data_IF_520187481959
#
_entry.id   IF_520187481959
#
_cell.length_a   1.000
_cell.length_b   1.000
_cell.length_c   1.000
_cell.angle_alpha   90.00
_cell.angle_beta   90.00
_cell.angle_gamma   90.00
#
_symmetry.space_group_name_H-M   'P 1'
#
loop_
_entity.id
_entity.type
_entity.pdbx_description
1 polymer ?
#
# COMPACT_ATOMS: atom_id res chain seq x y z
N UNK A 1 28.97 -22.93 30.31
CA UNK A 1 30.25 -21.84 30.61
C UNK A 1 31.63 -23.11 30.19
N UNK A 2 31.32 -24.66 30.03
CA UNK A 2 32.10 -25.09 29.84
C UNK A 2 32.36 -25.59 27.92
N UNK A 3 31.06 -25.28 27.21
CA UNK A 3 31.48 -25.15 25.72
C UNK A 3 31.40 -24.04 25.16
N UNK A 4 31.56 -22.68 26.05
CA UNK A 4 31.65 -21.19 25.62
C UNK A 4 32.82 -20.77 25.67
N UNK A 5 33.82 -21.52 27.03
CA UNK A 5 34.76 -21.17 27.44
C UNK A 5 35.92 -22.04 26.93
N UNK A 6 35.62 -23.23 27.27
CA UNK A 6 36.68 -24.77 27.69
C UNK A 6 36.98 -25.08 26.27
N UNK A 7 35.87 -25.06 25.45
CA UNK A 7 36.24 -25.95 24.01
C UNK A 7 36.96 -25.08 23.31
N UNK A 8 36.67 -23.90 22.77
CA UNK A 8 37.55 -22.66 21.85
C UNK A 8 38.93 -23.16 22.40
N UNK A 9 39.27 -22.70 23.91
CA UNK A 9 40.40 -22.43 24.34
C UNK A 9 41.05 -23.58 24.32
N UNK A 10 40.95 -25.04 24.50
CA UNK A 10 41.44 -26.07 23.83
C UNK A 10 41.75 -26.46 22.64
N UNK A 11 40.66 -26.51 21.50
CA UNK A 11 40.89 -26.23 19.91
C UNK A 11 41.96 -25.48 19.85
N UNK A 12 42.06 -24.03 19.90
CA UNK A 12 42.84 -23.11 19.41
C UNK A 12 44.66 -23.46 20.08
N UNK A 13 44.30 -23.98 21.88
CA UNK A 13 45.19 -24.41 22.13
C UNK A 13 46.50 -25.67 21.77
N UNK A 14 45.27 -26.49 21.41
CA UNK A 14 45.64 -27.99 20.96
C UNK A 14 46.18 -27.84 19.77
N UNK A 15 45.36 -26.90 18.56
CA UNK A 15 45.81 -27.13 17.15
C UNK A 15 46.81 -25.82 16.25
N UNK A 16 46.83 -25.11 17.46
CA UNK A 16 47.63 -23.55 17.23
C UNK A 16 48.89 -23.33 18.09
N UNK A 17 48.56 -24.07 19.19
CA UNK A 17 49.23 -23.99 20.71
C UNK A 17 49.35 -22.76 21.10
N UNK A 18 47.88 -21.44 20.98
CA UNK A 18 47.38 -21.06 21.34
C UNK A 18 45.83 -20.88 22.29
N UNK A 19 46.38 -21.12 23.60
CA UNK A 19 45.35 -20.90 24.84
C UNK A 19 44.66 -19.75 24.85
N UNK A 20 45.61 -18.90 24.69
CA UNK A 20 45.37 -17.23 25.45
C UNK A 20 44.25 -16.61 24.62
N UNK A 21 44.53 -16.71 22.83
CA UNK A 21 43.92 -16.29 22.00
C UNK A 21 42.70 -16.96 21.79
N UNK A 22 42.46 -18.73 22.09
CA UNK A 22 41.16 -19.31 22.16
C UNK A 22 40.12 -18.84 23.30
N UNK A 23 40.94 -18.80 24.14
CA UNK A 23 40.23 -17.68 25.75
C UNK A 23 39.85 -16.04 24.96
N UNK A 24 40.37 -15.21 24.89
CA UNK A 24 39.96 -13.75 24.88
C UNK A 24 39.34 -13.86 23.73
N UNK A 25 39.63 -14.72 22.33
CA UNK A 25 39.15 -13.90 21.25
C UNK A 25 38.06 -14.90 20.73
N UNK A 26 38.67 -16.07 20.27
CA UNK A 26 37.38 -17.82 20.22
C UNK A 26 36.35 -17.42 21.27
N UNK A 27 36.51 -17.40 22.38
CA UNK A 27 35.69 -17.52 23.67
C UNK A 27 34.64 -15.75 23.95
N UNK A 28 35.93 -14.96 25.03
CA UNK A 28 35.09 -13.57 25.23
C UNK A 28 34.90 -12.99 23.92
N UNK A 29 35.62 -12.40 23.58
CA UNK A 29 35.26 -11.57 21.84
C UNK A 29 33.85 -11.68 21.27
N UNK A 30 34.14 -13.62 20.90
CA UNK A 30 32.72 -13.93 20.19
C UNK A 30 31.44 -13.57 21.13
N UNK A 31 31.61 -14.14 22.27
CA UNK A 31 30.32 -14.12 22.88
C UNK A 31 30.16 -12.30 23.57
N UNK A 32 30.98 -11.18 23.42
CA UNK A 32 30.43 -9.71 23.69
C UNK A 32 29.68 -9.94 22.28
N UNK A 33 30.58 -10.13 21.01
CA UNK A 33 29.66 -9.87 19.66
C UNK A 33 28.43 -10.75 19.42
N UNK A 34 28.52 -11.98 19.50
CA UNK A 34 26.71 -12.42 19.43
C UNK A 34 26.26 -11.96 20.76
N UNK A 35 26.35 -11.49 21.64
CA UNK A 35 25.48 -10.57 22.39
C UNK A 35 24.70 -9.53 22.29
N UNK A 36 25.72 -8.60 22.02
CA UNK A 36 25.42 -7.12 21.35
C UNK A 36 24.59 -7.45 19.57
N UNK A 37 25.35 -8.51 18.75
CA UNK A 37 23.90 -8.74 17.82
C UNK A 37 22.69 -9.28 18.11
N UNK A 38 22.30 -10.12 19.32
CA UNK A 38 21.33 -10.47 19.46
C UNK A 38 20.62 -9.62 20.46
N UNK A 39 20.94 -8.42 21.17
CA UNK A 39 20.09 -7.99 22.10
C UNK A 39 20.06 -6.30 21.18
N UNK A 40 20.95 -6.15 19.86
CA UNK A 40 21.09 -5.16 19.39
C UNK A 40 19.36 -4.68 18.41
N UNK A 41 18.41 -6.02 18.46
CA UNK A 41 17.77 -6.38 17.80
C UNK A 41 16.83 -5.73 17.94
N UNK A 42 16.10 -5.64 19.71
CA UNK A 42 15.17 -4.48 19.83
C UNK A 42 15.37 -3.53 20.15
N UNK A 43 17.08 -2.86 19.65
CA UNK A 43 17.42 -1.68 19.72
C UNK A 43 16.99 -0.91 18.27
N UNK A 44 17.52 -1.41 17.20
CA UNK A 44 17.45 -1.22 15.84
C UNK A 44 16.43 -1.31 14.79
N UNK A 45 15.34 -2.20 15.51
CA UNK A 45 14.43 -2.76 15.10
C UNK A 45 13.20 -1.09 15.08
N UNK A 46 13.38 -0.90 16.10
CA UNK A 46 12.18 0.47 16.92
C UNK A 46 12.69 1.59 15.59
N UNK A 47 13.95 2.04 14.96
CA UNK A 47 14.35 3.28 14.20
C UNK A 47 14.51 2.80 12.96
N UNK A 48 14.46 1.57 12.13
CA UNK A 48 14.72 1.20 10.52
C UNK A 48 13.83 0.14 11.00
N UNK A 49 12.75 -0.15 9.74
CA UNK A 49 12.39 -0.89 9.21
C UNK A 49 10.94 -0.89 8.34
N UNK A 50 10.38 -2.16 7.98
CA UNK A 50 9.22 -2.30 7.06
C UNK A 50 8.27 -3.11 8.15
N UNK A 51 6.86 -2.43 8.45
CA UNK A 51 5.52 -3.97 9.22
C UNK A 51 4.94 -4.09 7.81
N UNK A 52 5.19 -5.36 7.16
CA UNK A 52 4.33 -5.83 5.90
C UNK A 52 3.50 -6.69 6.84
N UNK A 53 3.24 -7.06 7.99
CA UNK A 53 1.74 -7.44 8.08
C UNK A 53 1.01 -6.89 9.27
N UNK A 54 1.80 -6.49 10.19
CA UNK A 54 0.98 -5.38 11.12
C UNK A 54 2.03 -4.78 11.41
N UNK A 55 1.40 -3.14 11.68
CA UNK A 55 2.07 -2.03 12.36
C UNK A 55 1.75 -1.30 13.63
N UNK A 56 0.87 -2.28 14.65
CA UNK A 56 0.06 -2.17 15.83
C UNK A 56 1.32 -2.91 16.89
N UNK A 57 1.29 -4.14 17.27
CA UNK A 57 1.97 -4.58 18.16
C UNK A 57 3.29 -5.38 17.63
N UNK A 58 3.79 -5.06 16.41
CA UNK A 58 4.78 -6.00 16.03
C UNK A 58 6.02 -4.91 15.49
N UNK A 59 7.45 -5.24 15.85
CA UNK A 59 8.58 -4.56 15.96
C UNK A 59 8.60 -4.84 14.22
N UNK A 60 9.04 -3.99 13.48
CA UNK A 60 9.21 -3.60 11.80
C UNK A 60 10.46 -4.60 11.11
N UNK A 61 10.59 -5.34 9.91
CA UNK A 61 11.40 -6.12 9.66
C UNK A 61 12.67 -5.27 9.38
N UNK A 62 13.81 -5.55 9.66
CA UNK A 62 15.27 -5.22 9.03
C UNK A 62 16.19 -5.72 8.62
N UNK A 63 16.45 -6.13 7.21
CA UNK A 63 17.96 -6.59 6.78
C UNK A 63 18.81 -6.60 7.38
N UNK A 64 19.59 -5.28 7.68
CA UNK A 64 21.01 -5.22 8.63
C UNK A 64 20.97 -6.62 9.12
N UNK A 65 20.06 -6.40 10.29
CA UNK A 65 19.73 -7.24 11.75
C UNK A 65 19.51 -8.78 11.01
N UNK A 66 18.79 -8.86 10.49
CA UNK A 66 18.81 -9.89 9.43
C UNK A 66 20.20 -11.21 9.26
N UNK A 67 21.03 -10.06 8.92
CA UNK A 67 22.31 -10.73 7.99
C UNK A 67 23.02 -11.25 9.24
N UNK A 68 22.80 -10.07 10.43
CA UNK A 68 23.85 -10.16 11.46
C UNK A 68 23.31 -11.59 12.86
N UNK A 69 21.99 -11.44 12.91
CA UNK A 69 21.58 -12.69 13.39
C UNK A 69 21.06 -13.70 12.62
N UNK A 70 21.25 -13.57 11.61
CA UNK A 70 20.63 -15.11 10.32
C UNK A 70 19.61 -15.58 9.99
N UNK A 71 18.69 -14.48 10.43
CA UNK A 71 16.83 -14.69 9.90
C UNK A 71 16.04 -14.21 11.30
N UNK A 72 16.78 -13.68 12.28
CA UNK A 72 15.84 -13.17 13.15
C UNK A 72 15.42 -12.04 13.32
N UNK A 73 16.07 -10.92 12.42
CA UNK A 73 15.53 -9.43 12.00
C UNK A 73 13.95 -9.54 11.03
N UNK A 74 13.43 -10.23 10.33
CA UNK A 74 12.10 -10.51 9.62
C UNK A 74 10.94 -10.43 11.54
N UNK A 75 10.86 -9.51 11.80
CA UNK A 75 10.77 -10.13 12.88
C UNK A 75 8.71 -9.44 13.18
N UNK A 76 8.58 -8.77 12.06
CA UNK A 76 7.36 -8.55 11.96
C UNK A 76 6.63 -9.76 11.44
N UNK A 77 6.98 -10.63 10.53
CA UNK A 77 6.99 -11.91 10.20
C UNK A 77 6.48 -12.88 11.69
N UNK A 78 8.04 -12.93 12.15
CA UNK A 78 7.90 -13.98 13.42
C UNK A 78 6.71 -13.50 13.78
N UNK A 79 6.84 -12.36 14.97
CA UNK A 79 5.36 -12.00 15.66
C UNK A 79 4.05 -11.74 15.33
N UNK A 80 3.45 -11.81 13.81
CA UNK A 80 2.41 -12.17 13.38
C UNK A 80 1.81 -13.53 13.29
N UNK A 81 2.69 -14.23 12.73
CA UNK A 81 2.59 -15.30 12.32
C UNK A 81 3.87 -16.55 13.17
N UNK A 82 3.65 -16.46 14.64
CA UNK A 82 4.79 -17.31 15.42
C UNK A 82 4.32 -18.89 15.45
N UNK A 83 3.87 -19.52 15.04
CA UNK A 83 3.46 -21.00 14.48
C UNK A 83 4.39 -21.50 13.66
N UNK A 84 4.92 -20.21 12.39
CA UNK A 84 5.33 -21.22 11.37
C UNK A 84 6.90 -20.62 12.23
N UNK A 85 7.28 -22.43 10.98
CA UNK A 85 8.82 -22.66 11.42
C UNK A 85 9.99 -21.43 10.51
N UNK A 86 9.39 -20.90 10.18
CA UNK A 86 10.15 -19.54 8.96
C UNK A 86 10.18 -18.14 9.71
N UNK A 87 11.20 -17.60 9.99
CA UNK A 87 11.54 -16.26 9.98
C UNK A 87 11.18 -15.46 8.59
N UNK A 88 12.10 -15.85 7.63
CA UNK A 88 11.32 -15.34 6.48
C UNK A 88 10.21 -16.06 5.26
N UNK A 89 9.52 -15.54 5.19
CA UNK A 89 8.57 -15.96 3.97
C UNK A 89 9.17 -16.64 2.61
N UNK A 90 9.92 -15.82 2.14
CA UNK A 90 10.42 -16.23 0.49
C UNK A 90 11.47 -16.80 0.88
N UNK A 91 11.60 -17.83 -0.53
CA UNK A 91 12.88 -18.81 -0.25
C UNK A 91 13.96 -17.81 -0.55
N UNK A 92 13.68 -16.97 -1.42
CA UNK A 92 15.54 -16.01 -1.41
C UNK A 92 15.70 -15.26 -0.18
N UNK A 93 14.88 -14.95 0.57
CA UNK A 93 15.09 -14.05 1.88
C UNK A 93 16.14 -14.86 3.12
N UNK A 94 17.01 -13.71 3.31
CA UNK A 94 17.94 -14.43 4.30
C UNK A 94 17.84 -14.81 5.41
N UNK A 95 17.25 -16.59 5.71
CA UNK A 95 16.91 -16.91 6.88
C UNK A 95 17.88 -18.32 7.25
N UNK A 96 18.91 -18.25 8.02
CA UNK A 96 19.64 -19.55 7.99
C UNK A 96 18.94 -20.56 8.73
N UNK A 97 18.51 -20.57 9.87
CA UNK A 97 17.31 -21.08 10.77
C UNK A 97 16.62 -21.99 9.70
N UNK A 98 15.62 -21.36 9.14
CA UNK A 98 14.50 -21.92 7.91
C UNK A 98 15.80 -22.83 7.08
N UNK A 99 16.64 -22.45 6.21
CA UNK A 99 17.31 -23.64 6.06
C UNK A 99 18.12 -24.82 6.37
N UNK A 100 18.39 -24.59 7.76
CA UNK A 100 18.95 -25.78 8.88
C UNK A 100 17.65 -26.66 9.26
N UNK A 101 16.96 -25.79 9.60
CA UNK A 101 15.40 -26.83 9.63
C UNK A 101 15.07 -27.74 8.92
N UNK A 102 15.10 -27.20 7.39
CA UNK A 102 14.66 -27.76 6.26
C UNK A 102 15.48 -28.59 5.86
N UNK A 103 16.65 -28.75 5.61
CA UNK A 103 17.66 -29.72 5.97
C UNK A 103 17.21 -30.45 6.96
N UNK A 104 17.86 -30.42 7.95
CA UNK A 104 17.18 -31.69 9.04
C UNK A 104 15.90 -32.07 8.47
N UNK A 105 14.94 -31.74 8.25
CA UNK A 105 13.48 -32.27 7.75
C UNK A 105 14.20 -33.18 6.44
N UNK A 106 14.75 -32.74 5.76
CA UNK A 106 15.30 -33.73 4.34
C UNK A 106 16.11 -34.79 5.21
N UNK A 107 17.00 -34.62 6.28
CA UNK A 107 17.78 -35.97 6.63
C UNK A 107 16.77 -36.99 7.51
N UNK A 108 15.43 -36.60 8.09
CA UNK A 108 14.30 -37.26 8.81
C UNK A 108 15.18 -36.84 10.30
N UNK A 109 15.61 -36.09 10.30
CA UNK A 109 16.32 -35.34 12.01
C UNK A 109 14.55 -34.56 12.54
N UNK A 110 14.27 -34.07 11.87
CA UNK A 110 13.29 -33.11 11.98
C UNK A 110 11.75 -33.31 11.17
N UNK A 111 10.61 -33.43 12.04
CA UNK A 111 8.96 -33.48 11.72
C UNK A 111 8.02 -32.23 11.36
N UNK A 112 7.06 -32.75 11.05
CA UNK A 112 5.95 -31.44 11.42
C UNK A 112 6.25 -30.48 11.22
N UNK A 113 6.88 -29.70 10.47
CA UNK A 113 7.18 -28.73 10.06
C UNK A 113 5.98 -27.68 9.97
N UNK A 114 5.37 -26.88 10.88
CA UNK A 114 4.20 -25.81 10.46
C UNK A 114 4.69 -24.79 9.80
N UNK A 115 3.62 -24.88 8.73
CA UNK A 115 3.56 -23.52 8.06
C UNK A 115 2.15 -22.54 8.26
N UNK A 116 2.44 -21.33 8.66
CA UNK A 116 1.38 -20.67 8.51
C UNK A 116 0.09 -20.75 6.87
N UNK A 117 -0.60 -20.68 6.73
CA UNK A 117 -1.64 -20.92 5.84
C UNK A 117 -1.26 -19.73 4.65
N UNK A 118 -0.95 -19.67 3.61
CA UNK A 118 -0.68 -18.61 2.41
C UNK A 118 -1.96 -17.98 2.92
N UNK A 119 -3.42 -18.16 2.12
CA UNK A 119 -4.20 -17.05 2.71
C UNK A 119 -4.60 -16.42 3.72
N UNK A 120 -3.74 -16.57 4.86
CA UNK A 120 -4.03 -15.73 6.15
C UNK A 120 -2.73 -14.45 5.82
N UNK A 121 -1.36 -15.09 5.40
CA UNK A 121 -0.54 -14.40 5.21
C UNK A 121 -0.73 -13.60 4.25
N UNK A 122 -1.60 -13.54 3.05
CA UNK A 122 -1.60 -12.97 2.31
C UNK A 122 -2.62 -11.72 2.93
N UNK A 123 -3.94 -11.74 3.75
CA UNK A 123 -4.61 -11.17 4.26
C UNK A 123 -3.85 -10.05 5.31
N UNK A 124 -2.83 -10.37 5.84
CA UNK A 124 -2.24 -9.35 6.71
C UNK A 124 -1.55 -8.38 5.36
N UNK A 125 -0.79 -8.57 4.64
CA UNK A 125 -0.03 -8.21 3.62
C UNK A 125 -1.37 -7.07 2.76
N UNK A 126 -2.76 -7.62 2.44
CA UNK A 126 -3.48 -6.46 2.13
C UNK A 126 -4.02 -5.65 2.92
N UNK A 127 -4.32 -6.14 3.67
CA UNK A 127 -4.66 -5.23 5.10
C UNK A 127 -3.60 -4.21 5.17
N UNK A 128 -2.59 -4.00 5.15
CA UNK A 128 -1.70 -3.31 5.44
C UNK A 128 -1.37 -2.17 4.29
N UNK A 129 -1.69 -3.45 2.86
CA UNK A 129 -1.60 -2.35 1.65
C UNK A 129 -3.10 -1.30 1.63
N UNK A 130 -4.12 -2.05 2.02
CA UNK A 130 -5.26 -0.99 1.98
C UNK A 130 -5.08 -0.19 3.41
N UNK A 131 -4.39 -0.16 3.99
CA UNK A 131 -4.07 0.85 5.06
C UNK A 131 -3.44 1.99 4.59
N UNK A 132 -1.88 1.74 3.95
CA UNK A 132 -1.26 2.73 3.15
C UNK A 132 -2.04 3.31 2.18
N UNK A 133 -2.73 2.72 1.32
CA UNK A 133 -3.60 3.14 0.15
C UNK A 133 -4.84 4.04 0.84
N UNK A 134 -5.75 4.22 2.16
CA UNK A 134 -6.55 5.21 2.80
C UNK A 134 -5.46 6.31 2.98
N UNK A 135 -4.35 6.28 3.42
CA UNK A 135 -3.85 7.05 4.32
C UNK A 135 -2.94 8.57 2.58
N UNK A 136 -3.58 7.51 2.20
CA UNK A 136 -3.05 8.11 -0.01
C UNK A 136 -4.26 8.63 -0.25
N UNK A 137 -5.29 8.24 -0.36
CA UNK A 137 -6.99 8.60 -0.69
C UNK A 137 -6.87 9.75 0.58
N UNK A 138 -7.14 9.45 1.80
CA UNK A 138 -6.94 10.89 2.85
C UNK A 138 -6.21 12.02 2.02
N UNK A 139 -5.25 11.95 1.72
CA UNK A 139 -4.14 13.40 1.18
C UNK A 139 -4.75 14.06 -0.13
N UNK A 140 -5.80 12.99 -1.30
CA UNK A 140 -6.32 13.65 -2.37
C UNK A 140 -7.48 14.40 -1.48
N UNK A 141 -7.89 15.34 -2.57
CA UNK A 141 -9.48 16.09 -2.58
C UNK A 141 -9.76 15.38 -3.63
N UNK A 142 -11.25 14.53 -3.26
CA UNK A 142 -12.36 14.10 -3.86
C UNK A 142 -13.30 14.78 -4.08
N UNK A 143 -13.91 14.18 -5.36
CA UNK A 143 -15.45 14.94 -5.46
C UNK A 143 -16.57 14.62 -4.72
N UNK A 144 -17.36 15.53 -4.13
CA UNK A 144 -18.47 15.30 -3.81
C UNK A 144 -19.40 13.94 -4.13
N UNK A 145 -19.39 13.34 -2.78
CA UNK A 145 -20.26 12.26 -3.10
C UNK A 145 -21.68 12.07 -2.94
N UNK A 146 -22.09 11.13 -4.13
CA UNK A 146 -23.47 11.44 -5.13
C UNK A 146 -24.73 11.56 -4.26
N UNK A 147 -24.34 11.48 -2.98
CA UNK A 147 -25.60 11.66 -1.71
C UNK A 147 -25.47 12.86 -1.40
N UNK A 148 -24.89 13.73 -1.69
CA UNK A 148 -24.35 15.38 -0.97
C UNK A 148 -24.61 16.31 -2.25
N UNK A 149 -24.98 15.68 -3.38
CA UNK A 149 -25.64 16.29 -4.71
C UNK A 149 -27.28 16.60 -4.64
N UNK A 150 -27.70 18.14 -4.89
CA UNK A 150 -29.04 18.32 -5.23
C UNK A 150 -29.58 17.46 -6.33
N UNK A 151 -30.94 16.61 -6.47
CA UNK A 151 -31.03 16.14 -7.31
C UNK A 151 -32.22 17.62 -8.58
N UNK A 152 -32.04 18.05 -9.17
CA UNK A 152 -33.03 18.84 -10.21
C UNK A 152 -33.17 18.17 -11.58
N UNK A 153 -34.56 18.72 -11.88
CA UNK A 153 -35.55 18.44 -13.10
C UNK A 153 -34.30 18.78 -14.30
N UNK A 154 -34.18 18.42 -15.36
CA UNK A 154 -33.79 19.06 -16.74
C UNK A 154 -34.14 20.34 -17.23
N UNK A 155 -35.50 20.98 -17.00
CA UNK A 155 -35.90 22.19 -17.00
C UNK A 155 -35.08 22.90 -16.30
N UNK A 156 -35.20 22.63 -14.69
CA UNK A 156 -34.37 23.31 -13.45
C UNK A 156 -32.88 23.48 -14.01
N UNK A 157 -32.22 22.44 -14.59
CA UNK A 157 -30.56 22.77 -15.24
C UNK A 157 -30.94 23.37 -16.48
N UNK A 158 -32.06 23.43 -17.51
CA UNK A 158 -32.05 24.83 -18.35
C UNK A 158 -32.19 26.11 -17.68
N UNK A 159 -33.34 26.04 -16.70
CA UNK A 159 -32.78 27.48 -16.05
C UNK A 159 -31.66 28.34 -15.46
N UNK A 160 -30.79 27.45 -14.76
CA UNK A 160 -29.74 27.25 -14.26
C UNK A 160 -28.81 28.10 -14.81
N UNK A 161 -29.24 27.42 -15.86
CA UNK A 161 -27.51 27.01 -16.95
C UNK A 161 -27.90 28.32 -18.00
N UNK A 162 -29.32 28.72 -18.25
CA UNK A 162 -29.54 30.28 -18.67
C UNK A 162 -29.53 31.37 -18.14
N UNK A 163 -29.09 31.45 -16.96
CA UNK A 163 -29.53 32.51 -15.96
C UNK A 163 -28.20 33.47 -16.34
N UNK A 164 -28.72 34.75 -15.62
CA UNK A 164 -27.78 35.94 -15.96
C UNK A 164 -26.70 36.02 -15.29
N UNK A 165 -26.24 35.24 -13.95
CA UNK A 165 -25.43 35.16 -13.20
C UNK A 165 -23.75 35.10 -13.43
N UNK A 166 -23.64 34.78 -14.84
CA UNK A 166 -22.70 34.41 -15.29
C UNK A 166 -21.94 33.00 -15.22
N UNK A 167 -22.76 32.79 -15.01
CA UNK A 167 -22.43 30.35 -14.32
C UNK A 167 -22.02 30.17 -15.78
N UNK A 168 -21.71 28.60 -15.86
CA UNK A 168 -21.37 28.08 -17.23
C UNK A 168 -21.65 26.63 -16.80
N UNK A 169 -22.91 26.48 -17.34
CA UNK A 169 -23.17 24.58 -17.23
C UNK A 169 -23.71 23.78 -18.29
N UNK A 170 -22.74 22.02 -18.02
CA UNK A 170 -23.01 21.52 -19.16
C UNK A 170 -23.49 20.26 -18.14
N UNK A 171 -24.31 19.36 -18.59
CA UNK A 171 -25.09 18.54 -18.34
C UNK A 171 -23.74 16.88 -19.26
N UNK A 172 -23.38 16.05 -18.37
CA UNK A 172 -22.69 15.33 -18.83
C UNK A 172 -23.17 14.14 -17.72
N UNK A 173 -23.13 12.65 -18.60
CA UNK A 173 -23.76 11.60 -17.89
C UNK A 173 -24.50 11.56 -16.80
N UNK A 174 -25.75 12.49 -17.14
CA UNK A 174 -26.30 12.64 -15.69
C UNK A 174 -25.96 13.30 -14.60
N UNK A 175 -25.29 14.19 -14.28
CA UNK A 175 -24.33 15.02 -13.78
C UNK A 175 -24.39 16.42 -14.44
N UNK A 176 -25.08 17.34 -13.32
CA UNK A 176 -24.86 18.73 -13.66
C UNK A 176 -23.27 19.33 -13.02
N UNK A 177 -22.19 20.19 -14.32
CA UNK A 177 -21.44 20.29 -13.99
C UNK A 177 -20.76 22.00 -13.95
N UNK A 178 -20.24 22.46 -12.70
CA UNK A 178 -19.74 23.72 -13.02
C UNK A 178 -18.57 24.01 -13.62
N UNK A 179 -18.57 24.57 -14.84
CA UNK A 179 -17.40 24.71 -15.45
C UNK A 179 -16.86 26.20 -15.54
N UNK A 180 -17.77 27.21 -14.82
CA UNK A 180 -17.64 28.82 -15.27
C UNK A 180 -15.57 28.72 -14.89
N UNK A 181 -14.95 28.47 -14.16
CA UNK A 181 -13.97 28.60 -13.73
C UNK A 181 -12.89 27.83 -14.53
N UNK A 182 -13.18 26.96 -15.51
CA UNK A 182 -12.57 26.09 -16.02
C UNK A 182 -12.44 25.84 -17.78
N UNK A 183 -13.42 26.81 -17.96
CA UNK A 183 -13.97 27.30 -19.36
C UNK A 183 -12.66 27.62 -20.16
N UNK A 184 -11.82 28.42 -19.61
CA UNK A 184 -10.87 29.23 -20.80
C UNK A 184 -9.25 28.13 -20.33
N UNK A 185 -9.58 27.46 -20.09
CA UNK A 185 -8.39 26.46 -19.41
C UNK A 185 -8.40 24.92 -19.95
N UNK A 186 -9.97 24.62 -21.02
CA UNK A 186 -10.37 23.78 -21.24
C UNK A 186 -8.86 23.35 -22.22
N UNK A 187 -8.72 22.45 -22.49
CA UNK A 187 -7.58 21.79 -23.61
C UNK A 187 -8.02 21.94 -25.28
N UNK A 188 -9.33 21.69 -25.07
CA UNK A 188 -9.90 21.49 -26.42
C UNK A 188 -10.38 22.71 -27.41
N UNK A 189 -9.79 24.01 -26.11
CA UNK A 189 -10.02 25.28 -26.41
C UNK A 189 -11.73 25.60 -25.88
N UNK A 190 -11.68 26.95 -25.61
CA UNK A 190 -12.98 27.27 -24.84
C UNK A 190 -14.66 27.27 -25.72
N UNK A 191 -13.96 27.67 -27.29
CA UNK A 191 -15.17 27.73 -27.99
C UNK A 191 -15.65 26.16 -28.23
N UNK A 192 -15.00 25.76 -27.73
CA UNK A 192 -15.76 23.90 -28.23
C UNK A 192 -16.43 23.68 -26.92
N UNK A 193 -16.01 23.79 -25.48
CA UNK A 193 -16.57 23.39 -24.46
C UNK A 193 -17.74 24.76 -24.33
N UNK A 194 -17.52 25.97 -24.54
CA UNK A 194 -18.62 27.25 -24.52
C UNK A 194 -20.12 26.93 -25.62
N UNK A 195 -19.51 25.85 -26.15
CA UNK A 195 -20.82 25.60 -27.65
C UNK A 195 -21.74 24.77 -26.77
N UNK A 196 -21.40 23.43 -26.09
CA UNK A 196 -22.05 22.61 -25.14
C UNK A 196 -22.64 23.11 -23.53
N UNK A 197 -22.92 24.49 -23.41
CA UNK A 197 -23.28 24.96 -21.88
C UNK A 197 -24.73 25.16 -22.47
N UNK A 198 -25.00 25.11 -21.43
CA UNK A 198 -26.41 24.42 -21.23
C UNK A 198 -27.47 23.18 -22.16
N UNK A 199 -26.61 22.60 -22.27
CA UNK A 199 -27.12 21.34 -22.85
C UNK A 199 -26.64 19.79 -22.35
N UNK A 200 -26.82 18.86 -22.76
CA UNK A 200 -26.56 17.20 -22.74
C UNK A 200 -24.81 17.21 -23.60
N UNK A 201 -23.86 17.37 -22.69
CA UNK A 201 -22.45 17.33 -23.37
C UNK A 201 -22.29 15.95 -23.27
N UNK A 202 -23.23 14.80 -23.05
CA UNK A 202 -22.48 13.21 -22.51
C UNK A 202 -22.12 12.68 -23.74
N UNK A 203 -22.62 12.97 -24.78
CA UNK A 203 -21.95 12.06 -26.39
C UNK A 203 -20.91 12.89 -27.28
N UNK A 204 -20.39 14.57 -27.14
CA UNK A 204 -19.21 14.88 -27.27
C UNK A 204 -17.99 14.67 -26.45
N UNK A 205 -18.50 14.12 -25.00
CA UNK A 205 -17.13 14.16 -23.70
C UNK A 205 -17.29 12.57 -24.02
N UNK A 206 -18.03 11.89 -24.66
CA UNK A 206 -17.44 10.05 -24.70
C UNK A 206 -17.42 9.70 -25.90
N UNK A 207 -17.33 10.45 -27.12
CA UNK A 207 -17.79 9.85 -28.44
C UNK A 207 -16.59 10.26 -28.91
N UNK A 208 -16.48 9.54 -30.64
CA UNK A 208 -16.02 10.66 -31.36
C UNK A 208 -14.25 10.95 -31.46
N UNK A 209 -13.82 11.72 -31.99
CA UNK A 209 -12.25 11.88 -31.60
C UNK A 209 -11.80 12.51 -30.30
N UNK A 210 -12.68 12.92 -29.50
CA UNK A 210 -12.69 13.31 -28.21
C UNK A 210 -13.15 12.72 -27.53
N UNK A 211 -12.48 11.21 -26.83
CA UNK A 211 -12.44 10.74 -26.23
C UNK A 211 -11.78 11.04 -24.77
N UNK A 212 -12.24 11.69 -23.89
CA UNK A 212 -11.64 11.85 -22.45
C UNK A 212 -10.69 10.91 -22.39
N UNK A 213 -9.63 11.30 -21.65
CA UNK A 213 -8.83 10.19 -20.45
C UNK A 213 -9.16 9.99 -18.96
N UNK A 214 -8.50 9.13 -18.38
CA UNK A 214 -8.81 9.32 -16.94
C UNK A 214 -8.20 10.66 -16.59
N UNK A 215 -7.86 11.33 -16.51
CA UNK A 215 -7.45 12.95 -15.72
C UNK A 215 -8.88 14.18 -16.06
N UNK A 216 -9.09 13.93 -17.38
CA UNK A 216 -10.29 14.90 -17.60
C UNK A 216 -11.57 14.44 -17.12
N UNK A 217 -11.42 12.50 -16.94
CA UNK A 217 -12.76 12.00 -16.12
C UNK A 217 -12.88 12.41 -14.36
N UNK A 218 -11.69 12.45 -13.74
CA UNK A 218 -11.07 12.82 -12.73
C UNK A 218 -11.57 14.48 -12.09
N UNK A 219 -11.22 15.09 -13.12
CA UNK A 219 -11.13 16.83 -12.82
C UNK A 219 -12.79 17.44 -13.17
N UNK A 220 -13.31 16.36 -14.59
CA UNK A 220 -14.63 16.82 -14.55
C UNK A 220 -15.64 16.29 -13.18
N UNK A 221 -15.32 15.17 -12.33
CA UNK A 221 -16.35 14.48 -11.14
C UNK A 221 -16.25 15.48 -9.68
N UNK A 222 -14.74 16.33 -10.36
CA UNK A 222 -14.93 17.70 -9.09
C UNK A 222 -15.57 18.78 -9.37
N UNK A 223 -16.39 18.97 -10.62
CA UNK A 223 -16.91 19.95 -10.90
C UNK A 223 -18.32 20.08 -10.99
N UNK A 224 -18.90 18.78 -10.04
CA UNK A 224 -20.17 18.59 -9.94
C UNK A 224 -20.78 19.51 -9.10
N UNK A 225 -22.19 19.68 -9.66
CA UNK A 225 -23.14 20.43 -8.54
C UNK A 225 -24.31 20.07 -8.39
N UNK A 226 -25.14 19.03 -9.40
CA UNK A 226 -26.02 18.28 -9.07
C UNK A 226 -26.42 17.20 -9.83
N UNK A 227 -27.10 16.52 -9.47
CA UNK A 227 -27.64 15.18 -10.58
C UNK A 227 -28.71 15.48 -11.24
N UNK A 228 -28.82 15.43 -12.66
CA UNK A 228 -30.27 15.14 -13.52
C UNK A 228 -31.36 14.40 -13.44
N UNK A 229 -32.17 14.65 -12.30
CA UNK A 229 -33.17 12.96 -12.81
C UNK A 229 -33.71 12.82 -14.30
N UNK A 230 -33.92 11.59 -14.05
CA UNK A 230 -33.88 10.39 -15.45
C UNK A 230 -32.83 10.81 -16.89
N UNK A 231 -31.55 11.29 -16.39
CA UNK A 231 -30.96 10.70 -17.27
C UNK A 231 -31.00 11.87 -18.37
N UNK A 232 -31.12 13.41 -18.11
CA UNK A 232 -30.77 14.39 -19.27
C UNK A 232 -31.95 14.53 -19.71
N UNK A 233 -31.19 15.10 -21.24
CA UNK A 233 -32.38 15.45 -22.33
C UNK A 233 -33.01 14.86 -23.40
N UNK A 234 -32.35 13.90 -23.48
CA UNK A 234 -33.38 12.39 -23.82
C UNK A 234 -34.31 12.28 -23.55
N UNK A 235 -34.92 11.88 -22.13
CA UNK A 235 -36.00 11.75 -21.15
C UNK A 235 -36.66 12.96 -20.91
N UNK A 236 -36.09 13.82 -20.98
CA UNK A 236 -36.84 14.87 -20.99
C UNK A 236 -37.92 15.30 -22.28
N UNK A 237 -37.17 15.15 -23.59
CA UNK A 237 -38.03 15.33 -24.92
C UNK A 237 -38.96 14.26 -25.16
N UNK A 238 -38.79 12.89 -24.75
CA UNK A 238 -40.04 11.72 -24.80
C UNK A 238 -41.46 12.18 -24.03
N UNK A 239 -41.12 13.42 -22.86
CA UNK A 239 -42.73 13.36 -21.72
C UNK A 239 -42.77 14.71 -22.72
N UNK A 240 -42.40 15.34 -23.84
CA UNK A 240 -43.11 16.77 -24.68
C UNK A 240 -43.57 16.08 -25.65
N UNK A 241 -43.15 14.79 -26.53
CA UNK A 241 -43.83 14.36 -27.63
C UNK A 241 -45.00 13.70 -27.35
#
# INVERSE_FOLDING_TARGET
MSMTFFVPTLVCGIGWNDYRGGFFFASVLRLVILHHATFCINSLALYLGDAPFDDKHTPPDHFITTLITGGEGYHNFHHEFPSDYRNALRWFQYDRTKWVIWIAKKCGLATNLKKFPDNEIAKGRYTMTVKALNKVRDSIAWPKDRTELPIISFEEYQQIANGDDGRQFVLIAGFVHDVTDFIDSHPGGRALLKSQVGKDATVPFHGGVHAHNTAAHNLLAMMRVAICEHGGEVEFRKKQL
#
